data_IF_977610064261
#
_entry.id   IF_977610064261
#
_cell.length_a   1.000
_cell.length_b   1.000
_cell.length_c   1.000
_cell.angle_alpha   90.00
_cell.angle_beta   90.00
_cell.angle_gamma   90.00
#
_symmetry.space_group_name_H-M   'P 1'
#
loop_
_entity.id
_entity.type
_entity.pdbx_description
1 polymer ?
#
# COMPACT_ATOMS: atom_id res chain seq x y z
N UNK A 1 16.34 -7.40 -3.70
CA UNK A 1 15.47 -6.43 -3.84
C UNK A 1 15.79 -5.20 -4.15
N UNK A 2 16.80 -4.58 -3.68
CA UNK A 2 17.35 -3.17 -3.44
C UNK A 2 17.91 -2.67 -4.81
N UNK A 3 18.15 -3.39 -6.12
CA UNK A 3 18.87 -3.01 -7.01
C UNK A 3 17.44 -2.66 -7.83
N UNK A 4 16.49 -2.85 -8.09
CA UNK A 4 15.34 -2.77 -8.79
C UNK A 4 14.89 -1.27 -8.48
N UNK A 5 14.44 -1.29 -7.15
CA UNK A 5 14.54 -0.01 -6.67
C UNK A 5 15.01 1.44 -6.59
N UNK A 6 16.50 1.35 -6.99
CA UNK A 6 17.47 1.80 -7.08
C UNK A 6 17.34 2.24 -8.77
N UNK A 7 17.14 1.11 -9.47
CA UNK A 7 16.74 1.43 -11.47
C UNK A 7 15.56 2.86 -11.60
N UNK A 8 14.43 1.75 -10.85
CA UNK A 8 13.25 3.06 -10.94
C UNK A 8 13.32 4.47 -10.16
N UNK A 9 14.32 4.55 -9.44
CA UNK A 9 14.24 5.64 -8.47
C UNK A 9 15.27 6.69 -9.39
N UNK A 10 16.39 5.86 -10.41
CA UNK A 10 16.80 6.88 -11.28
C UNK A 10 16.69 7.63 -12.87
N UNK A 11 15.19 6.53 -12.74
CA UNK A 11 14.53 6.67 -14.42
C UNK A 11 13.94 8.08 -14.10
N UNK A 12 13.81 8.72 -15.09
CA UNK A 12 13.55 10.49 -15.04
C UNK A 12 12.33 10.30 -14.34
N UNK A 13 12.20 11.15 -13.70
CA UNK A 13 10.77 12.15 -13.23
C UNK A 13 9.61 11.84 -13.63
N UNK A 14 10.21 12.20 -15.13
CA UNK A 14 8.49 12.29 -15.95
C UNK A 14 8.06 10.26 -16.64
N UNK A 15 8.87 9.33 -16.23
CA UNK A 15 8.93 8.11 -16.60
C UNK A 15 7.65 7.58 -15.15
N UNK A 16 7.64 7.57 -13.68
CA UNK A 16 7.17 7.21 -12.45
C UNK A 16 5.68 8.01 -12.70
N UNK A 17 5.85 9.62 -12.43
CA UNK A 17 4.63 10.45 -12.25
C UNK A 17 3.40 10.21 -13.33
N UNK A 18 4.01 10.18 -14.82
CA UNK A 18 2.99 9.73 -15.70
C UNK A 18 1.68 8.61 -15.52
N UNK A 19 2.27 8.06 -15.25
CA UNK A 19 1.50 6.67 -15.08
C UNK A 19 1.32 6.26 -13.80
N UNK A 20 1.47 6.95 -12.48
CA UNK A 20 0.86 5.90 -11.68
C UNK A 20 -0.14 6.95 -11.06
N UNK A 21 -1.37 6.11 -10.76
CA UNK A 21 -2.35 6.25 -10.22
C UNK A 21 -2.50 6.02 -8.70
N UNK A 22 -2.86 6.61 -7.85
CA UNK A 22 -2.93 6.04 -6.23
C UNK A 22 -4.26 5.96 -6.33
N UNK A 23 -5.22 6.23 -7.18
CA UNK A 23 -6.55 5.52 -7.30
C UNK A 23 -6.58 4.14 -8.00
N UNK A 24 -6.36 4.14 -8.99
CA UNK A 24 -5.78 2.49 -9.55
C UNK A 24 -5.25 1.53 -8.88
N UNK A 25 -4.70 1.99 -7.77
CA UNK A 25 -3.55 1.05 -6.66
C UNK A 25 -5.29 0.80 -5.69
N UNK A 26 -5.71 1.95 -5.51
CA UNK A 26 -7.33 1.78 -4.48
C UNK A 26 -8.15 0.52 -5.26
N UNK A 27 -8.28 0.97 -6.47
CA UNK A 27 -9.51 0.02 -6.98
C UNK A 27 -8.79 -1.70 -7.31
N UNK A 28 -7.80 -1.63 -7.12
CA UNK A 28 -7.29 -3.00 -7.81
C UNK A 28 -7.25 -3.63 -6.18
N UNK A 29 -6.72 -3.13 -5.42
CA UNK A 29 -6.93 -3.44 -3.87
C UNK A 29 -8.15 -3.73 -3.58
N UNK A 30 -9.54 -2.91 -3.67
CA UNK A 30 -11.43 -3.05 -3.88
C UNK A 30 -11.24 -4.12 -4.64
N UNK A 31 -10.91 -4.76 -5.53
CA UNK A 31 -11.43 -5.74 -6.76
C UNK A 31 -10.65 -7.19 -5.96
N UNK A 32 -9.65 -7.64 -5.04
CA UNK A 32 -9.09 -8.46 -4.37
C UNK A 32 -9.56 -8.29 -3.29
N UNK A 33 -10.24 -7.65 -1.91
CA UNK A 33 -10.66 -7.63 -0.73
C UNK A 33 -9.52 -7.16 0.07
N UNK A 34 -8.49 -6.82 -0.51
CA UNK A 34 -7.14 -6.44 -0.06
C UNK A 34 -7.51 -5.23 1.17
N UNK A 35 -6.99 -4.90 2.08
CA UNK A 35 -7.02 -4.33 2.88
C UNK A 35 -5.59 -3.12 2.32
N UNK A 36 -5.92 -1.98 2.98
CA UNK A 36 -4.75 -0.82 2.48
C UNK A 36 -3.64 -0.85 3.62
N UNK A 37 -4.43 -1.85 5.06
CA UNK A 37 -3.45 -1.79 6.16
C UNK A 37 -2.22 -2.78 5.40
N UNK A 38 -2.85 -4.08 4.92
CA UNK A 38 -2.15 -5.47 4.23
C UNK A 38 -1.25 -4.64 3.59
N UNK A 39 -1.74 -4.02 2.16
CA UNK A 39 -0.43 -3.30 1.17
C UNK A 39 0.43 -2.30 1.45
N UNK A 40 -0.29 -1.64 2.69
CA UNK A 40 1.09 -0.81 2.45
C UNK A 40 2.70 -1.86 4.33
N UNK A 41 1.32 -2.36 4.87
CA UNK A 41 2.72 -3.11 5.83
C UNK A 41 3.58 -4.00 4.73
N UNK A 42 3.32 -4.64 4.03
CA UNK A 42 3.89 -6.11 2.75
C UNK A 42 4.31 -5.34 1.55
N UNK A 43 3.91 -4.18 0.98
CA UNK A 43 4.07 -3.89 -0.04
C UNK A 43 5.72 -2.15 0.00
N UNK A 44 4.79 -1.11 0.67
CA UNK A 44 5.65 -0.01 1.17
C UNK A 44 6.33 0.16 2.22
N UNK A 45 5.93 -1.09 3.35
CA UNK A 45 6.74 -0.62 4.92
C UNK A 45 6.12 0.70 5.47
N UNK A 46 4.88 0.23 5.50
CA UNK A 46 4.42 1.48 5.93
C UNK A 46 3.46 1.17 7.17
N UNK A 47 2.97 2.41 8.09
CA UNK A 47 2.10 1.93 9.00
C UNK A 47 0.37 2.55 8.21
N UNK A 48 -0.30 1.85 9.06
CA UNK A 48 -1.69 1.52 8.56
C UNK A 48 -1.86 3.07 8.19
N UNK A 49 -1.82 4.18 9.43
CA UNK A 49 -2.37 5.41 8.90
C UNK A 49 -1.53 6.22 8.13
N UNK A 50 -0.21 5.89 7.89
CA UNK A 50 0.68 6.34 6.72
C UNK A 50 0.29 6.07 5.30
N UNK A 51 0.12 4.62 5.29
CA UNK A 51 -0.82 4.48 3.67
C UNK A 51 -2.15 4.96 3.83
N UNK A 52 -2.80 5.10 4.31
CA UNK A 52 -4.00 5.76 4.47
C UNK A 52 -3.48 7.09 3.72
N UNK A 53 -3.23 7.89 4.65
CA UNK A 53 -2.76 9.66 4.04
C UNK A 53 -2.13 9.89 3.20
N UNK A 54 -1.42 8.57 2.71
CA UNK A 54 -0.80 8.45 1.55
C UNK A 54 -1.95 8.36 0.04
N UNK A 55 -2.84 7.33 0.27
CA UNK A 55 -3.48 7.31 -0.63
C UNK A 55 -4.72 8.33 -0.56
N UNK A 56 -4.79 8.84 0.49
CA UNK A 56 -6.02 9.89 0.73
C UNK A 56 -5.44 11.08 -0.23
N UNK A 57 -4.50 11.80 0.23
CA UNK A 57 -3.68 13.06 0.05
C UNK A 57 -2.64 12.90 -0.47
N UNK A 58 -2.44 12.29 -1.40
CA UNK A 58 -0.84 11.80 -2.53
C UNK A 58 -0.28 13.51 -2.73
N UNK A 59 1.04 13.66 -2.16
CA UNK A 59 1.76 14.75 -2.20
C UNK A 59 2.28 14.72 -4.00
N UNK A 60 2.61 15.81 -4.65
CA UNK A 60 3.01 15.87 -6.05
C UNK A 60 4.27 15.19 -5.53
N UNK A 61 4.85 14.93 -6.94
CA UNK A 61 6.31 14.16 -7.27
C UNK A 61 7.40 14.89 -6.68
N UNK A 62 7.30 16.25 -7.27
CA UNK A 62 8.20 17.32 -7.30
C UNK A 62 8.93 17.93 -5.82
N UNK A 63 7.26 17.68 -4.83
CA UNK A 63 7.60 17.86 -3.67
C UNK A 63 8.37 16.80 -2.41
N UNK A 64 7.96 15.87 -3.08
CA UNK A 64 8.94 14.50 -2.45
C UNK A 64 10.15 14.74 -2.56
N UNK A 65 10.59 14.49 -0.96
CA UNK A 65 12.16 13.92 -1.27
C UNK A 65 12.38 12.75 -1.81
N UNK A 66 13.85 12.14 -1.79
CA UNK A 66 14.46 10.93 -2.69
C UNK A 66 13.32 9.42 -1.86
N UNK A 67 13.64 10.30 -0.71
CA UNK A 67 13.02 8.83 0.37
C UNK A 67 11.79 9.04 0.46
N UNK A 68 11.03 10.00 0.33
CA UNK A 68 9.72 9.67 0.15
C UNK A 68 8.50 9.72 -1.23
N UNK A 69 10.01 9.25 -2.26
CA UNK A 69 9.00 8.49 -3.70
C UNK A 69 9.37 7.08 -3.50
N UNK A 70 10.20 6.74 -2.40
CA UNK A 70 10.08 5.14 -2.93
C UNK A 70 9.17 4.37 -2.85
N UNK A 71 7.60 5.05 -2.08
CA UNK A 71 6.51 4.48 -1.75
C UNK A 71 5.66 4.48 -3.15
N UNK A 72 6.27 5.78 -3.96
CA UNK A 72 4.93 5.89 -4.90
C UNK A 72 5.91 4.70 -6.08
N UNK A 73 7.19 4.88 -5.93
CA UNK A 73 7.68 3.61 -6.98
C UNK A 73 7.65 2.09 -7.04
N UNK A 74 7.23 1.63 -5.53
CA UNK A 74 7.08 0.59 -4.69
C UNK A 74 5.55 0.57 -5.29
N UNK A 75 4.58 1.62 -5.46
CA UNK A 75 2.92 1.27 -6.30
C UNK A 75 3.05 0.70 -7.33
N UNK A 76 4.09 1.76 -8.02
CA UNK A 76 4.24 1.04 -9.79
C UNK A 76 4.80 -0.07 -9.64
N UNK A 77 5.58 -0.72 -9.52
CA UNK A 77 6.35 -1.87 -9.15
C UNK A 77 4.92 -3.14 -9.26
N UNK A 78 4.82 -3.04 -8.09
CA UNK A 78 3.20 -3.38 -7.78
C UNK A 78 2.42 -3.13 -9.01
N UNK A 79 2.06 -2.31 -9.76
CA UNK A 79 0.79 -2.30 -10.61
C UNK A 79 1.68 -3.10 -11.92
N UNK A 80 2.66 -3.22 -11.98
CA UNK A 80 3.49 -3.03 -13.07
C UNK A 80 4.23 -5.22 -12.99
N UNK A 81 3.72 -5.71 -11.73
CA UNK A 81 3.88 -7.13 -11.63
C UNK A 81 2.47 -8.00 -11.57
N UNK A 82 1.91 -8.41 -12.60
CA UNK A 82 1.02 -9.18 -12.47
C UNK A 82 0.77 -10.33 -11.62
N UNK A 83 1.83 -10.87 -11.14
CA UNK A 83 1.77 -11.89 -9.92
C UNK A 83 1.91 -10.81 -8.47
N UNK A 84 2.18 -9.82 -8.20
CA UNK A 84 1.99 -9.00 -7.32
C UNK A 84 0.48 -9.01 -6.42
N UNK A 85 -0.43 -8.97 -7.02
CA UNK A 85 -1.76 -9.14 -6.50
C UNK A 85 -1.87 -10.47 -5.86
N UNK A 86 -1.65 -11.54 -6.52
CA UNK A 86 -2.02 -12.93 -6.40
C UNK A 86 -1.01 -13.49 -4.77
N UNK A 87 0.32 -13.11 -4.93
CA UNK A 87 1.61 -12.81 -3.71
C UNK A 87 0.70 -12.76 -2.54
N UNK A 88 0.06 -11.35 -3.04
CA UNK A 88 -0.53 -10.43 -1.39
C UNK A 88 -1.58 -10.97 -1.12
N UNK A 89 -2.48 -11.51 -1.69
CA UNK A 89 -3.86 -12.25 -1.49
C UNK A 89 -3.52 -13.46 -0.79
N UNK A 90 -2.44 -14.29 -1.09
CA UNK A 90 -1.74 -15.40 -0.52
C UNK A 90 -1.66 -15.31 1.05
N UNK A 91 -0.79 -14.25 1.28
CA UNK A 91 -0.64 -13.69 2.15
C UNK A 91 -1.58 -13.43 3.33
N UNK A 92 -2.39 -12.94 3.04
CA UNK A 92 -4.18 -12.69 3.48
C UNK A 92 -4.18 -13.87 4.28
N UNK A 93 -4.41 -14.76 3.45
CA UNK A 93 -4.72 -16.31 4.19
C UNK A 93 -3.73 -17.13 5.08
N UNK A 94 -2.73 -16.26 5.51
CA UNK A 94 -1.62 -16.61 6.30
C UNK A 94 -1.36 -16.29 7.71
N UNK A 95 -2.91 -15.70 7.55
CA UNK A 95 -3.72 -14.58 8.55
C UNK A 95 -3.70 -16.17 10.18
N UNK A 96 -2.73 -16.18 11.34
CA UNK A 96 -3.16 -17.41 11.98
C UNK A 96 -4.34 -17.22 12.42
N UNK A 97 -4.71 -18.74 13.19
CA UNK A 97 -6.44 -18.55 13.16
C UNK A 97 -6.45 -17.68 14.73
N UNK A 98 -5.22 -17.35 15.38
CA UNK A 98 -5.63 -16.29 16.68
C UNK A 98 -6.48 -14.80 16.03
N UNK A 99 -6.16 -14.34 15.29
CA UNK A 99 -6.45 -13.16 14.63
C UNK A 99 -8.24 -12.98 14.16
N UNK A 100 -8.67 -13.85 14.33
CA UNK A 100 -10.02 -14.44 13.52
C UNK A 100 -10.51 -14.33 15.15
N UNK A 101 -10.44 -14.76 16.32
CA UNK A 101 -10.46 -14.76 17.64
C UNK A 101 -10.62 -13.61 18.50
N UNK A 102 -9.99 -12.36 17.67
CA UNK A 102 -10.20 -11.00 18.47
C UNK A 102 -11.94 -10.35 18.41
N UNK A 103 -12.84 -11.32 19.51
CA UNK A 103 -13.77 -10.23 19.77
C UNK A 103 -13.28 -9.19 20.94
N UNK A 104 -13.50 -8.28 19.82
CA UNK A 104 -12.90 -7.09 21.23
C UNK A 104 -15.07 -6.30 20.92
N UNK A 105 -15.36 -6.49 22.44
CA UNK A 105 -16.60 -6.30 22.61
C UNK A 105 -17.22 -4.87 22.32
N UNK A 106 -18.51 -4.60 21.53
CA UNK A 106 -19.29 -3.29 21.88
C UNK A 106 -19.76 -3.15 23.19
N UNK A 107 -18.79 -2.82 24.29
CA UNK A 107 -19.30 -2.05 25.52
C UNK A 107 -19.93 -0.75 25.18
N UNK A 108 -21.56 -0.99 24.97
CA UNK A 108 -21.95 0.50 24.79
C UNK A 108 -21.57 1.29 26.44
N UNK A 109 -21.30 2.45 25.95
CA UNK A 109 -21.59 2.87 27.78
C UNK A 109 -23.12 3.33 28.42
N UNK A 110 -23.29 3.07 29.65
CA UNK A 110 -24.86 3.46 30.04
C UNK A 110 -24.98 4.89 30.45
N UNK A 111 -26.37 4.65 28.73
CA UNK A 111 -27.15 6.16 29.34
C UNK A 111 -27.39 6.40 30.70
N UNK A 112 -27.12 7.71 31.50
CA UNK A 112 -27.96 8.05 32.29
C UNK A 112 -29.11 9.18 32.00
#
# INVERSE_FOLDING_TARGET
>A
MSLCIYVFASLPVQYVTLHLSPTQVKEQLSQYSISQRLFGESVLGLSQGSVSDLLARPKPWHMLTQKGREPFIRMKIFLEDDNAVHKLVASQYKIAPEKLMRTGGYTAPPRK
#
